data_IF_928405733769
#
_entry.id   IF_928405733769
#
_cell.length_a   1.000
_cell.length_b   1.000
_cell.length_c   1.000
_cell.angle_alpha   90.00
_cell.angle_beta   90.00
_cell.angle_gamma   90.00
#
_symmetry.space_group_name_H-M   'P 1'
#
loop_
_entity.id
_entity.type
_entity.pdbx_description
1 polymer ?
#
# COMPACT_ATOMS: atom_id res chain seq x y z
N UNK A 1 0.69 21.70 -6.62
CA UNK A 1 1.53 20.66 -5.90
C UNK A 1 3.05 20.55 -5.68
N UNK A 2 4.18 21.44 -6.50
CA UNK A 2 5.06 21.59 -5.90
C UNK A 2 5.35 22.10 -4.43
N UNK A 3 4.52 22.54 -3.54
CA UNK A 3 4.28 22.70 -1.93
C UNK A 3 4.06 21.83 -1.20
N UNK A 4 3.28 20.73 -1.84
CA UNK A 4 3.11 19.34 -1.42
C UNK A 4 4.43 18.63 -1.26
N UNK A 5 5.10 18.24 -2.17
CA UNK A 5 6.67 17.68 -2.51
C UNK A 5 7.35 18.39 -1.18
N UNK A 6 7.45 19.60 -1.49
CA UNK A 6 8.18 20.23 -0.37
C UNK A 6 7.66 20.36 0.98
N UNK A 7 6.84 20.14 1.50
CA UNK A 7 6.01 19.91 2.68
C UNK A 7 6.55 18.35 3.47
N UNK A 8 6.68 17.36 2.46
CA UNK A 8 7.21 16.21 2.63
C UNK A 8 8.64 16.08 2.87
N UNK A 9 9.18 16.63 2.05
CA UNK A 9 11.18 16.43 2.09
C UNK A 9 11.25 17.53 3.33
N UNK A 10 10.64 18.58 3.49
CA UNK A 10 10.55 19.37 4.78
C UNK A 10 10.59 18.58 6.10
N UNK A 11 9.66 17.52 6.33
CA UNK A 11 9.30 16.43 7.38
C UNK A 11 10.35 15.58 7.21
N UNK A 12 10.86 15.06 6.45
CA UNK A 12 11.69 14.13 6.29
C UNK A 12 13.69 14.56 6.76
N UNK A 13 13.70 15.68 6.70
CA UNK A 13 14.97 16.24 7.05
C UNK A 13 14.84 16.49 8.33
N UNK A 14 13.36 17.54 8.73
CA UNK A 14 13.16 16.99 10.54
C UNK A 14 13.38 16.16 11.03
N UNK A 15 13.11 14.78 10.32
CA UNK A 15 13.44 13.23 10.91
C UNK A 15 14.52 12.81 11.12
N UNK A 16 15.57 13.23 9.84
CA UNK A 16 16.99 13.19 9.94
C UNK A 16 18.17 14.06 10.89
N UNK A 17 17.75 15.50 11.16
CA UNK A 17 17.92 15.85 11.85
C UNK A 17 17.57 15.84 13.40
N UNK A 18 16.59 15.62 13.73
CA UNK A 18 16.11 15.22 15.11
C UNK A 18 16.98 13.92 15.34
N UNK A 19 16.51 12.66 14.67
CA UNK A 19 17.00 11.25 15.49
C UNK A 19 18.62 11.57 14.80
N UNK A 20 19.01 12.29 14.06
CA UNK A 20 20.56 11.72 13.77
C UNK A 20 20.80 10.98 13.07
N UNK A 21 19.98 10.46 11.85
CA UNK A 21 19.98 9.53 10.72
C UNK A 21 20.01 10.18 9.30
N UNK A 22 20.61 9.26 8.77
CA UNK A 22 20.34 9.54 7.20
C UNK A 22 19.90 8.88 6.45
N UNK A 23 18.61 9.35 5.21
CA UNK A 23 17.90 8.65 4.81
C UNK A 23 18.29 8.25 2.78
N UNK A 24 18.45 7.01 2.98
CA UNK A 24 18.13 7.17 1.37
C UNK A 24 17.32 7.19 0.40
N UNK A 25 17.49 8.33 -0.27
CA UNK A 25 16.62 8.78 -1.63
C UNK A 25 17.31 8.34 -3.05
N UNK A 26 17.78 7.52 -2.72
CA UNK A 26 18.03 6.90 -4.71
C UNK A 26 17.11 6.52 -5.32
N UNK A 27 16.65 5.73 -4.71
CA UNK A 27 15.21 5.32 -5.53
C UNK A 27 14.23 6.59 -5.76
N UNK A 28 13.71 7.21 -4.51
CA UNK A 28 12.87 8.24 -5.14
C UNK A 28 13.16 9.49 -6.23
N UNK A 29 14.58 9.47 -6.27
CA UNK A 29 15.17 10.33 -7.22
C UNK A 29 15.40 9.78 -8.46
N UNK A 30 15.74 8.52 -8.55
CA UNK A 30 15.36 7.85 -9.97
C UNK A 30 14.49 7.95 -10.32
N UNK A 31 13.40 7.55 -9.53
CA UNK A 31 11.76 7.99 -10.10
C UNK A 31 11.68 8.86 -10.46
N UNK A 32 11.62 9.96 -9.74
CA UNK A 32 11.05 11.40 -10.13
C UNK A 32 11.94 12.13 -11.35
N UNK A 33 13.34 11.59 -11.41
CA UNK A 33 13.95 12.40 -11.92
C UNK A 33 13.82 13.90 -12.26
N UNK A 34 14.62 14.22 -13.28
CA UNK A 34 14.36 15.44 -13.67
C UNK A 34 12.82 16.37 -14.50
N UNK A 35 12.19 15.13 -14.58
CA UNK A 35 11.19 15.90 -15.62
C UNK A 35 9.78 15.28 -15.37
N UNK A 36 9.25 15.22 -14.00
CA UNK A 36 8.34 14.70 -13.17
C UNK A 36 7.16 15.20 -13.41
N UNK A 37 6.12 14.76 -14.04
CA UNK A 37 4.93 15.69 -14.63
C UNK A 37 3.92 15.31 -13.54
N UNK A 38 4.03 16.71 -12.46
CA UNK A 38 2.67 16.51 -11.43
C UNK A 38 1.50 16.63 -11.49
N UNK A 39 1.62 17.16 -12.97
CA UNK A 39 0.13 16.95 -13.31
C UNK A 39 -0.80 15.35 -13.46
N UNK A 40 0.13 14.39 -13.70
CA UNK A 40 -0.56 12.98 -13.59
C UNK A 40 -0.55 12.26 -12.02
N UNK A 41 -0.24 13.00 -11.17
CA UNK A 41 -0.42 12.78 -9.48
C UNK A 41 -1.52 12.71 -8.96
N UNK A 42 -2.83 11.54 -8.94
CA UNK A 42 -3.60 11.53 -8.27
C UNK A 42 -3.40 11.73 -6.91
N UNK A 43 -2.82 10.80 -6.21
CA UNK A 43 -2.71 10.63 -4.12
C UNK A 43 -1.06 10.88 -4.34
N UNK A 44 -0.67 11.82 -2.93
CA UNK A 44 0.52 11.72 -2.25
C UNK A 44 0.35 11.52 -0.91
N UNK A 45 0.87 10.88 -0.26
CA UNK A 45 0.86 10.34 1.46
C UNK A 45 2.37 10.09 1.81
N UNK A 46 2.67 10.40 3.06
CA UNK A 46 3.66 10.42 3.59
C UNK A 46 3.05 9.72 5.45
N UNK A 47 3.65 9.17 5.69
CA UNK A 47 3.63 8.74 7.13
C UNK A 47 5.05 7.93 7.88
N UNK A 48 4.50 7.55 9.04
CA UNK A 48 5.61 6.86 9.37
C UNK A 48 5.38 5.59 10.49
N UNK A 49 6.12 4.36 10.35
CA UNK A 49 6.40 2.64 10.79
C UNK A 49 7.67 3.02 12.10
N UNK A 50 7.07 3.00 13.18
CA UNK A 50 8.13 3.18 13.87
C UNK A 50 8.16 2.33 15.05
N UNK A 51 9.69 1.81 15.32
CA UNK A 51 9.55 0.63 16.07
C UNK A 51 10.67 0.91 17.35
N UNK A 52 10.41 -0.56 18.08
CA UNK A 52 11.86 -0.15 19.95
C UNK A 52 13.09 -0.42 19.22
N UNK A 53 13.34 -0.85 18.30
CA UNK A 53 14.27 -0.80 17.67
C UNK A 53 14.75 0.22 16.33
N UNK A 54 15.46 1.17 16.19
CA UNK A 54 15.77 2.50 15.68
C UNK A 54 15.91 1.92 14.20
N UNK A 55 16.69 1.08 14.53
CA UNK A 55 17.19 0.43 12.20
C UNK A 55 16.02 0.18 11.81
N UNK A 56 14.76 -0.07 12.71
CA UNK A 56 13.91 -1.06 11.98
C UNK A 56 12.99 0.20 11.72
N UNK A 57 12.83 1.11 12.17
CA UNK A 57 11.83 2.50 11.68
C UNK A 57 11.94 3.16 10.74
N UNK A 58 11.03 3.63 10.03
CA UNK A 58 10.75 4.13 8.50
C UNK A 58 9.82 5.24 8.39
N UNK A 59 10.23 6.50 7.41
CA UNK A 59 9.54 7.21 7.19
C UNK A 59 9.06 6.61 5.62
N UNK A 60 7.72 6.61 5.11
CA UNK A 60 7.14 6.28 4.46
C UNK A 60 6.30 7.52 3.22
N UNK A 61 6.19 6.92 1.64
CA UNK A 61 5.57 8.13 0.84
C UNK A 61 5.21 7.18 -0.18
N UNK A 62 3.92 7.30 -0.64
CA UNK A 62 3.17 7.04 -1.55
C UNK A 62 2.73 7.68 -2.69
N UNK A 63 2.67 7.28 -3.88
CA UNK A 63 2.48 8.03 -5.20
C UNK A 63 1.35 7.71 -5.81
N UNK A 64 0.89 7.78 -6.23
CA UNK A 64 -0.59 7.22 -7.00
C UNK A 64 -0.32 8.19 -8.80
N UNK A 65 -0.18 7.30 -9.78
CA UNK A 65 0.08 7.84 -11.14
C UNK A 65 -1.11 7.88 -11.79
N UNK A 66 -1.86 8.56 -13.22
CA UNK A 66 -2.56 7.96 -13.71
C UNK A 66 -2.07 8.41 -15.43
N UNK A 67 -2.18 7.11 -16.22
CA UNK A 67 -1.95 7.53 -17.54
C UNK A 67 -0.27 7.71 -17.65
N UNK A 68 0.68 7.30 -17.17
CA UNK A 68 2.04 7.57 -16.88
C UNK A 68 2.82 6.86 -17.11
N UNK A 69 2.83 6.15 -18.25
CA UNK A 69 3.56 5.15 -18.74
C UNK A 69 5.13 4.67 -18.42
N UNK A 70 5.90 5.67 -19.20
CA UNK A 70 7.01 5.77 -18.89
C UNK A 70 7.75 6.27 -17.13
N UNK A 71 7.10 6.40 -16.17
CA UNK A 71 7.00 6.32 -14.90
C UNK A 71 6.80 4.78 -14.27
N UNK A 72 5.64 4.18 -14.77
CA UNK A 72 5.43 3.06 -14.11
C UNK A 72 7.00 2.22 -14.97
N UNK A 73 7.43 1.82 -16.33
CA UNK A 73 8.75 1.56 -16.48
C UNK A 73 9.44 1.77 -15.77
N UNK A 74 10.34 2.68 -15.32
CA UNK A 74 10.65 3.48 -14.03
C UNK A 74 10.77 2.68 -12.94
N UNK A 75 9.34 2.80 -12.27
CA UNK A 75 8.93 2.48 -11.33
C UNK A 75 9.36 0.59 -11.24
N UNK A 76 9.11 -0.32 -12.30
CA UNK A 76 9.26 -1.76 -12.37
C UNK A 76 10.85 -2.06 -12.71
N UNK A 77 12.08 -1.28 -13.09
CA UNK A 77 13.32 -1.48 -13.09
C UNK A 77 13.38 -1.07 -11.83
N UNK A 78 13.21 0.21 -10.98
CA UNK A 78 13.77 0.21 -9.56
C UNK A 78 13.47 -0.96 -8.65
N UNK A 79 12.65 -1.75 -8.85
CA UNK A 79 11.93 -2.65 -8.67
C UNK A 79 12.35 -3.71 -8.77
N UNK A 80 13.77 -3.68 -9.62
CA UNK A 80 14.65 -4.92 -9.97
C UNK A 80 13.58 -5.86 -10.61
N UNK A 81 12.95 -5.81 -11.57
CA UNK A 81 12.02 -6.39 -12.13
C UNK A 81 10.72 -6.96 -11.41
N UNK A 82 10.76 -6.90 -10.13
CA UNK A 82 9.70 -7.96 -9.49
C UNK A 82 8.51 -7.52 -10.38
N UNK A 83 8.10 -6.37 -11.35
CA UNK A 83 6.64 -6.19 -12.12
C UNK A 83 6.93 -6.09 -13.25
N UNK A 84 8.11 -5.73 -14.04
CA UNK A 84 7.93 -5.70 -14.94
C UNK A 84 7.84 -6.92 -16.01
N UNK A 85 8.16 -8.16 -15.47
CA UNK A 85 7.66 -9.21 -16.12
C UNK A 85 6.09 -10.04 -16.11
N UNK A 86 5.54 -9.43 -14.81
CA UNK A 86 4.13 -9.94 -14.17
C UNK A 86 3.29 -9.84 -15.11
N UNK A 87 2.39 -10.63 -15.39
CA UNK A 87 0.84 -10.34 -15.57
C UNK A 87 0.43 -9.01 -15.34
N UNK A 88 0.47 -8.94 -13.61
CA UNK A 88 0.02 -7.88 -13.40
C UNK A 88 0.51 -6.50 -13.42
N UNK A 89 1.26 -6.25 -15.12
CA UNK A 89 2.28 -5.15 -15.12
C UNK A 89 1.12 -3.77 -15.58
N UNK A 90 0.00 -4.30 -16.43
CA UNK A 90 -0.92 -3.36 -16.53
C UNK A 90 -2.24 -2.90 -15.48
N UNK A 91 -1.91 -3.38 -13.99
CA UNK A 91 -2.44 -3.31 -13.03
C UNK A 91 -1.96 -1.85 -12.04
N UNK A 92 -1.03 -1.48 -12.55
CA UNK A 92 -0.11 -1.01 -11.18
C UNK A 92 -0.11 0.95 -11.49
N UNK A 93 -1.12 1.31 -10.78
CA UNK A 93 -1.08 3.28 -10.12
C UNK A 93 -0.35 3.61 -9.00
N UNK A 94 -0.11 2.75 -8.20
CA UNK A 94 0.27 2.89 -7.18
C UNK A 94 2.01 2.81 -7.00
N UNK A 95 2.64 3.44 -6.38
CA UNK A 95 4.26 3.42 -5.79
C UNK A 95 4.91 4.00 -4.43
N UNK A 96 5.01 2.82 -3.22
CA UNK A 96 5.36 2.94 -2.29
C UNK A 96 6.98 3.20 -2.09
N UNK A 97 7.25 3.88 -1.21
CA UNK A 97 8.67 4.53 -0.67
C UNK A 97 8.78 4.05 0.67
N UNK A 98 9.89 3.34 1.21
CA UNK A 98 9.91 3.16 2.61
C UNK A 98 11.53 3.59 2.74
N UNK A 99 11.74 4.43 3.59
CA UNK A 99 12.90 5.11 4.06
C UNK A 99 13.45 4.32 5.48
N UNK A 100 14.09 3.30 5.96
CA UNK A 100 14.63 3.00 7.00
C UNK A 100 15.75 3.88 7.34
N UNK A 101 15.37 4.17 8.84
CA UNK A 101 16.59 5.15 9.86
C UNK A 101 18.18 4.27 9.47
N UNK A 102 17.92 3.06 9.15
CA UNK A 102 19.58 2.64 9.03
C UNK A 102 20.00 2.49 7.66
N UNK A 103 19.55 3.85 6.92
CA UNK A 103 20.23 4.22 5.00
C UNK A 103 19.63 3.26 4.63
N UNK A 104 18.36 1.99 4.90
CA UNK A 104 18.25 1.37 3.46
C UNK A 104 17.06 2.24 3.04
N UNK A 105 16.72 2.00 1.80
CA UNK A 105 15.66 1.83 0.82
C UNK A 105 14.83 0.84 0.28
N UNK A 106 13.99 0.80 -0.09
CA UNK A 106 12.73 0.16 -0.47
C UNK A 106 11.86 0.66 -1.51
N UNK A 107 11.94 0.26 -2.45
CA UNK A 107 10.44 0.25 -3.27
C UNK A 107 9.43 -0.63 -3.48
N UNK A 108 8.30 -0.46 -3.47
CA UNK A 108 7.08 -1.42 -3.69
C UNK A 108 5.96 -1.01 -4.59
N UNK A 109 5.76 -1.52 -5.80
CA UNK A 109 5.04 -1.65 -6.71
C UNK A 109 3.69 -2.56 -6.44
N UNK A 110 2.49 -1.27 -6.26
CA UNK A 110 1.07 -2.16 -6.11
C UNK A 110 0.24 -2.35 -7.49
N UNK A 111 -0.22 -3.41 -7.68
CA UNK A 111 -1.25 -4.05 -8.63
C UNK A 111 -2.76 -3.56 -8.16
N UNK A 112 -3.83 -2.76 -8.75
CA UNK A 112 -4.85 -2.95 -8.41
C UNK A 112 -6.12 -3.10 -9.40
N UNK A 113 -7.06 -3.53 -8.40
CA UNK A 113 -8.27 -3.81 -9.71
C UNK A 113 -9.38 -3.28 -8.95
N UNK A 114 -10.33 -2.29 -9.14
CA UNK A 114 -11.54 -1.21 -8.79
C UNK A 114 -12.97 -2.47 -8.68
N UNK A 115 -13.32 -2.14 -7.88
CA UNK A 115 -14.84 -2.80 -7.95
C UNK A 115 -15.86 -3.37 -9.01
N UNK A 116 -15.71 -2.31 -10.25
CA UNK A 116 -16.69 -2.38 -11.49
C UNK A 116 -16.00 -3.23 -12.13
N UNK A 117 -13.95 -3.63 -12.29
CA UNK A 117 -13.35 -4.72 -12.49
C UNK A 117 -13.61 -5.94 -12.25
N UNK A 118 -14.32 -6.24 -11.08
CA UNK A 118 -13.97 -7.70 -10.43
C UNK A 118 -14.73 -8.41 -11.00
N UNK A 119 -15.71 -8.42 -11.67
CA UNK A 119 -16.14 -9.26 -12.45
C UNK A 119 -15.97 -9.82 -13.92
N UNK A 120 -15.34 -8.49 -14.56
CA UNK A 120 -15.15 -8.64 -15.86
C UNK A 120 -14.05 -9.69 -16.56
N UNK A 121 -14.68 -10.61 -17.49
CA UNK A 121 -13.83 -11.44 -18.07
C UNK A 121 -12.70 -11.56 -18.19
N UNK A 122 -11.84 -10.19 -18.60
CA UNK A 122 -10.63 -9.84 -18.70
C UNK A 122 -10.04 -9.76 -17.74
N UNK A 123 -10.54 -9.40 -16.47
CA UNK A 123 -9.67 -9.51 -14.97
C UNK A 123 -10.12 -10.79 -14.46
N UNK A 124 -11.15 -11.92 -14.53
CA UNK A 124 -11.04 -13.05 -14.10
C UNK A 124 -9.86 -13.69 -14.93
N UNK A 125 -9.48 -13.66 -16.46
CA UNK A 125 -8.42 -14.13 -16.64
C UNK A 125 -7.11 -13.89 -16.60
N UNK A 126 -6.78 -12.52 -16.23
CA UNK A 126 -5.44 -12.13 -16.11
C UNK A 126 -5.12 -12.16 -14.73
N UNK A 127 -6.12 -12.18 -13.48
CA UNK A 127 -5.77 -11.87 -12.02
C UNK A 127 -6.44 -12.98 -11.57
N UNK A 128 -7.88 -12.91 -11.46
CA UNK A 128 -8.05 -13.91 -9.96
C UNK A 128 -7.98 -15.35 -10.38
N UNK A 129 -8.20 -15.87 -11.92
CA UNK A 129 -7.22 -17.61 -12.62
C UNK A 129 -5.93 -17.97 -11.35
N UNK A 130 -5.38 -16.88 -11.08
CA UNK A 130 -4.38 -16.98 -9.91
C UNK A 130 -3.93 -16.88 -8.67
N UNK A 131 -4.71 -17.22 -8.10
CA UNK A 131 -4.81 -16.85 -6.70
C UNK A 131 -6.40 -17.89 -6.25
N UNK A 132 -6.46 -18.47 -4.97
CA UNK A 132 -7.11 -19.48 -4.52
C UNK A 132 -8.79 -18.89 -4.03
N UNK A 133 -9.80 -19.48 -3.90
CA UNK A 133 -10.83 -18.71 -3.46
C UNK A 133 -10.58 -17.74 -2.09
N UNK A 134 -10.31 -18.37 -1.57
CA UNK A 134 -10.16 -17.49 0.00
C UNK A 134 -9.60 -16.32 -0.20
N UNK A 135 -8.91 -16.07 -1.44
CA UNK A 135 -8.19 -14.76 -1.75
C UNK A 135 -9.20 -14.31 -2.44
N UNK A 136 -10.34 -14.57 -2.77
CA UNK A 136 -11.68 -13.88 -3.42
C UNK A 136 -12.99 -13.63 -2.31
N UNK A 137 -13.17 -14.25 -1.91
CA UNK A 137 -13.83 -14.21 -0.67
C UNK A 137 -14.14 -12.91 0.10
N UNK A 138 -13.19 -11.87 0.32
CA UNK A 138 -13.51 -10.52 0.59
C UNK A 138 -13.53 -9.47 -0.49
N UNK A 139 -13.74 -9.96 -1.47
CA UNK A 139 -13.95 -9.03 -2.58
C UNK A 139 -15.43 -8.75 -2.50
N UNK A 140 -16.33 -9.43 -2.29
CA UNK A 140 -17.30 -8.90 -1.73
C UNK A 140 -17.97 -8.30 -0.93
N UNK A 141 -17.37 -7.70 -0.11
CA UNK A 141 -17.03 -6.60 0.89
C UNK A 141 -16.06 -5.72 0.63
N UNK A 142 -15.35 -5.37 -0.43
CA UNK A 142 -14.30 -4.39 -0.80
C UNK A 142 -14.71 -3.76 -2.22
N UNK A 143 -14.07 -2.35 -1.83
CA UNK A 143 -14.15 -1.21 -3.31
C UNK A 143 -13.25 -1.15 -4.22
N UNK A 144 -11.64 -1.83 -3.76
CA UNK A 144 -11.00 -1.72 -4.39
C UNK A 144 -9.74 -2.88 -3.31
N UNK A 145 -8.83 -3.70 -4.83
CA UNK A 145 -8.57 -4.89 -3.78
C UNK A 145 -6.76 -4.60 -5.11
N UNK A 146 -5.70 -4.32 -4.00
CA UNK A 146 -4.18 -4.23 -4.53
C UNK A 146 -2.95 -5.94 -3.70
N UNK A 147 -2.46 -6.02 -4.93
CA UNK A 147 -1.45 -7.20 -4.73
C UNK A 147 -0.33 -6.16 -4.12
N UNK A 148 0.80 -6.06 -3.22
CA UNK A 148 2.52 -5.64 -3.12
C UNK A 148 3.19 -6.48 -3.87
N UNK A 149 3.78 -6.00 -4.72
CA UNK A 149 4.99 -6.80 -5.57
C UNK A 149 6.25 -6.02 -5.14
N UNK A 150 7.15 -6.29 -4.13
CA UNK A 150 8.68 -5.92 -3.41
C UNK A 150 9.15 -7.17 -3.12
N UNK A 151 10.43 -6.59 -3.77
CA UNK A 151 11.23 -8.27 -2.99
C UNK A 151 11.64 -7.98 -1.53
N UNK A 152 11.13 -7.11 -1.07
CA UNK A 152 11.20 -6.84 0.55
C UNK A 152 10.02 -8.29 1.36
N UNK A 153 9.31 -8.99 0.22
CA UNK A 153 7.87 -9.71 0.35
C UNK A 153 8.37 -11.00 0.21
N UNK A 154 8.47 -11.78 1.07
CA UNK A 154 8.64 -13.25 0.95
C UNK A 154 7.54 -13.63 0.20
N UNK A 155 6.07 -13.39 0.74
CA UNK A 155 4.99 -13.52 -0.22
C UNK A 155 4.09 -12.50 -0.42
N UNK A 156 3.41 -12.34 -1.36
CA UNK A 156 2.53 -11.31 -2.19
C UNK A 156 1.50 -10.83 -0.63
N UNK A 157 1.45 -9.50 -0.44
CA UNK A 157 0.69 -8.89 0.21
C UNK A 157 -0.42 -8.51 -0.52
N UNK A 158 -1.45 -8.86 0.29
CA UNK A 158 -2.94 -9.38 -0.42
C UNK A 158 -3.84 -7.85 0.48
N UNK A 159 -4.36 -6.69 -0.21
CA UNK A 159 -4.67 -5.97 0.25
C UNK A 159 -6.36 -5.80 0.14
N UNK A 160 -7.13 -5.03 1.00
CA UNK A 160 -8.66 -5.12 0.46
C UNK A 160 -9.07 -3.77 0.85
N UNK A 161 -10.10 -3.17 0.44
CA UNK A 161 -10.48 -1.97 0.78
C UNK A 161 -11.97 -2.15 1.04
N UNK A 162 -12.22 -2.18 2.16
CA UNK A 162 -13.33 -2.62 2.81
C UNK A 162 -14.41 -1.39 3.02
N UNK A 163 -15.94 -2.03 2.11
CA UNK A 163 -16.74 -0.56 2.35
C UNK A 163 -16.90 -0.02 3.87
N UNK A 164 -17.33 -0.81 4.85
CA UNK A 164 -17.37 -0.89 5.66
C UNK A 164 -16.63 -1.88 6.84
N UNK A 165 -16.41 -1.10 7.79
CA UNK A 165 -15.21 -1.77 9.07
C UNK A 165 -15.97 -2.90 9.49
N UNK A 166 -16.89 -3.05 9.82
CA UNK A 166 -17.64 -3.90 10.90
C UNK A 166 -17.78 -5.01 9.71
N UNK A 167 -17.39 -5.16 8.61
CA UNK A 167 -17.40 -6.39 8.03
C UNK A 167 -15.88 -7.38 7.97
N UNK A 168 -14.76 -6.57 8.64
CA UNK A 168 -14.19 -7.00 8.38
C UNK A 168 -13.84 -8.61 9.16
N UNK A 169 -14.92 -8.93 10.12
CA UNK A 169 -15.10 -10.21 11.19
C UNK A 169 -15.73 -11.48 10.20
N UNK A 170 -16.29 -10.84 9.17
CA UNK A 170 -17.55 -12.13 7.96
C UNK A 170 -16.20 -11.87 6.86
N UNK A 171 -15.00 -11.80 7.02
CA UNK A 171 -14.37 -12.28 5.96
C UNK A 171 -13.05 -12.46 6.21
N UNK A 172 -12.44 -11.94 7.51
CA UNK A 172 -11.02 -12.48 7.88
C UNK A 172 -11.24 -12.81 9.31
N UNK A 173 -10.75 -14.06 9.64
CA UNK A 173 -10.76 -15.13 10.89
C UNK A 173 -9.90 -14.33 11.61
N UNK A 174 -9.57 -13.58 12.42
CA UNK A 174 -9.10 -12.76 13.21
C UNK A 174 -8.29 -13.40 14.47
N UNK A 175 -7.03 -13.06 15.14
CA UNK A 175 -6.68 -13.51 16.24
C UNK A 175 -6.58 -12.48 17.47
N UNK A 176 -7.01 -12.97 18.24
CA UNK A 176 -7.00 -12.20 19.84
C UNK A 176 -6.49 -10.44 19.63
N UNK A 177 -5.30 -10.36 19.07
CA UNK A 177 -4.50 -9.02 19.43
C UNK A 177 -5.46 -8.69 18.10
N UNK A 178 -5.19 -8.75 16.44
CA UNK A 178 -6.40 -8.33 15.23
C UNK A 178 -7.65 -8.21 15.81
N UNK A 179 -8.67 -8.97 16.88
CA UNK A 179 -9.89 -8.83 17.27
C UNK A 179 -10.36 -7.47 18.39
N UNK A 180 -9.13 -7.02 19.28
CA UNK A 180 -8.81 -6.36 20.07
C UNK A 180 -8.51 -4.80 19.20
N UNK A 181 -7.38 -4.90 18.51
CA UNK A 181 -7.70 -3.89 17.48
C UNK A 181 -9.15 -3.29 16.74
N UNK A 182 -9.85 -4.22 16.02
CA UNK A 182 -11.05 -3.89 15.36
C UNK A 182 -12.30 -3.75 16.68
N UNK A 183 -12.16 -3.90 18.03
CA UNK A 183 -12.98 -3.63 18.51
C UNK A 183 -12.81 -2.47 19.17
N UNK A 184 -11.94 -2.00 19.35
CA UNK A 184 -11.61 -0.70 19.74
C UNK A 184 -12.14 0.48 18.58
N UNK A 185 -11.86 0.27 17.20
CA UNK A 185 -12.35 1.49 16.19
C UNK A 185 -13.97 0.66 15.75
N UNK A 186 -14.55 -0.31 16.10
CA UNK A 186 -16.03 -0.23 16.13
C UNK A 186 -16.86 0.83 16.06
N UNK A 187 -16.48 1.81 17.70
CA UNK A 187 -17.39 2.57 17.87
C UNK A 187 -16.90 4.37 17.54
N UNK A 188 -15.36 4.08 17.00
CA UNK A 188 -15.13 5.38 16.87
C UNK A 188 -15.55 6.41 16.11
N UNK A 189 -15.84 7.68 16.40
CA UNK A 189 -16.22 8.94 14.52
C UNK A 189 -14.79 8.95 14.00
N UNK A 190 -14.65 7.46 12.68
CA UNK A 190 -13.83 7.70 11.81
C UNK A 190 -14.60 6.95 11.03
N UNK A 191 -14.04 7.39 9.18
CA UNK A 191 -14.68 7.00 8.04
C UNK A 191 -14.98 5.77 8.44
N UNK A 192 -16.37 4.71 7.55
CA UNK A 192 -16.96 3.65 7.46
C UNK A 192 -15.56 2.38 6.70
N UNK A 193 -14.98 3.16 6.00
CA UNK A 193 -13.67 2.29 5.16
C UNK A 193 -12.52 2.02 5.92
N UNK A 194 -12.03 0.61 5.91
CA UNK A 194 -10.77 0.29 6.05
C UNK A 194 -10.12 -0.52 4.96
N UNK A 195 -8.55 -0.56 5.21
CA UNK A 195 -7.99 -1.22 4.05
C UNK A 195 -7.49 -2.45 5.06
N UNK A 196 -7.70 -3.75 4.82
CA UNK A 196 -6.85 -4.74 5.55
C UNK A 196 -5.66 -5.34 4.61
N UNK A 197 -4.91 -5.40 4.96
CA UNK A 197 -3.35 -6.25 4.37
C UNK A 197 -2.78 -8.03 5.10
N UNK A 198 -3.18 -8.45 4.07
CA UNK A 198 -2.62 -10.01 5.08
C UNK A 198 -1.97 -10.75 3.48
N UNK A 199 -0.97 -11.63 3.96
CA UNK A 199 -0.07 -12.59 3.03
C UNK A 199 -1.47 -13.28 2.47
N UNK A 200 -1.54 -13.49 1.38
CA UNK A 200 -2.08 -14.97 0.65
C UNK A 200 -2.16 -16.45 1.97
N UNK A 201 -1.29 -16.77 1.96
CA UNK A 201 -1.24 -17.97 2.76
C UNK A 201 -2.17 -18.01 4.26
N UNK A 202 -2.27 -16.91 5.36
CA UNK A 202 -2.57 -16.60 6.53
C UNK A 202 -4.22 -16.59 6.04
N UNK A 203 -4.79 -16.31 4.63
CA UNK A 203 -6.00 -16.32 4.34
C UNK A 203 -6.94 -18.29 4.13
N UNK A 204 -5.71 -18.75 4.00
CA UNK A 204 -6.03 -20.31 4.23
C UNK A 204 -5.81 -21.09 5.07
N UNK A 205 -5.82 -20.05 6.43
CA UNK A 205 -5.45 -20.89 7.74
C UNK A 205 -7.10 -21.11 8.52
N UNK A 206 -6.83 -21.20 9.45
CA UNK A 206 -8.16 -21.75 10.19
C UNK A 206 -8.05 -20.39 11.32
N UNK A 207 -7.01 -19.47 11.38
CA UNK A 207 -7.29 -18.38 11.73
C UNK A 207 -6.02 -17.87 11.38
N UNK A 208 -6.26 -16.48 11.13
CA UNK A 208 -5.19 -15.05 10.35
C UNK A 208 -3.91 -14.79 11.92
N UNK A 209 -2.49 -15.05 11.98
CA UNK A 209 -2.01 -14.71 12.48
C UNK A 209 -1.36 -13.53 11.92
N UNK A 210 -1.13 -13.30 11.19
CA UNK A 210 0.08 -11.71 10.58
C UNK A 210 -1.35 -11.03 9.86
N UNK A 211 -1.73 -10.04 10.43
CA UNK A 211 -2.46 -8.97 9.58
C UNK A 211 -2.08 -7.30 9.90
N UNK A 212 -2.49 -6.68 8.74
CA UNK A 212 -2.15 -4.95 8.46
C UNK A 212 -3.91 -4.27 8.85
N UNK A 213 -4.18 -3.91 9.61
CA UNK A 213 -5.46 -3.11 9.40
C UNK A 213 -5.10 -1.58 10.03
N UNK A 214 -6.01 -1.18 8.68
CA UNK A 214 -5.66 0.74 8.35
C UNK A 214 -6.96 1.40 8.45
N UNK A 215 -7.07 2.23 9.23
CA UNK A 215 -8.14 2.77 9.75
C UNK A 215 -8.16 4.16 9.33
N UNK A 216 -9.29 5.03 8.84
CA UNK A 216 -9.24 6.68 8.28
C UNK A 216 -9.93 7.64 9.08
N UNK A 217 -9.28 8.88 9.24
CA UNK A 217 -10.54 10.13 9.45
C UNK A 217 -10.14 11.23 8.41
N UNK A 218 -11.40 11.88 8.28
CA UNK A 218 -10.95 12.69 7.13
C UNK A 218 -10.78 14.33 8.33
N UNK A 219 -10.17 14.93 7.67
CA UNK A 219 -9.89 16.57 8.51
C UNK A 219 -10.11 17.51 7.40
N UNK A 220 -11.45 17.86 6.51
CA UNK A 220 -11.81 18.52 5.83
C UNK A 220 -12.92 18.55 5.70
N UNK A 221 -13.44 19.06 4.73
CA UNK A 221 -15.29 19.27 4.67
C UNK A 221 -14.83 17.81 3.08
N UNK A 222 -16.19 16.84 3.24
CA UNK A 222 -16.03 16.40 2.08
C UNK A 222 -16.59 17.11 1.11
N UNK A 223 -16.16 17.26 -0.06
CA UNK A 223 -16.80 17.95 -1.13
C UNK A 223 -17.71 16.93 -1.81
#
# INVERSE_FOLDING_TARGET
>A
MAKLSSAVFSFFRQVENRVGVQLDYSLLQQFLGDNFDFSKLEVLSTGIDLRTNLADSSVKMHIRIKDYPEKLETAFLLSDGAAGSNYLSGFVNLIGFDFYFNGKSEIEIYAEVGEDDFFKPETINQVWRHFPDSVLKPLQASSLFFTGLSKANNNPVLYYYLKNRQDLINYFRLNDTAQRVHSFYEHQDILPYMWVGTAQQELEKTRIENVRLYYYKLFGKLE
#
